data_IF_521965454402
#
_entry.id   IF_521965454402
#
_cell.length_a   1.000
_cell.length_b   1.000
_cell.length_c   1.000
_cell.angle_alpha   90.00
_cell.angle_beta   90.00
_cell.angle_gamma   90.00
#
_symmetry.space_group_name_H-M   'P 1'
#
loop_
_entity.id
_entity.type
_entity.pdbx_description
1 polymer ?
#
# COMPACT_ATOMS: atom_id res chain seq x y z
N UNK A 1 7.56 11.09 9.13
CA UNK A 1 6.97 11.94 7.89
C UNK A 1 5.35 10.71 8.17
N UNK A 2 4.54 11.66 7.88
CA UNK A 2 2.65 10.60 7.51
C UNK A 2 3.07 9.50 6.32
N UNK A 3 2.31 8.58 6.08
CA UNK A 3 1.56 8.11 4.94
C UNK A 3 1.74 9.17 4.32
N UNK A 4 1.67 8.98 3.03
CA UNK A 4 1.16 9.51 1.65
C UNK A 4 -0.19 8.65 0.50
N UNK A 5 -0.27 9.83 0.43
CA UNK A 5 -1.55 9.59 -0.96
C UNK A 5 -1.15 9.02 -2.21
N UNK A 6 -1.77 7.96 -2.71
CA UNK A 6 -0.76 7.18 -4.17
C UNK A 6 -1.03 8.02 -5.36
N UNK A 7 -2.07 9.01 -5.19
CA UNK A 7 -2.26 9.86 -6.26
C UNK A 7 -1.56 10.72 -6.36
N UNK A 8 -0.90 11.68 -5.72
CA UNK A 8 0.04 12.50 -5.61
C UNK A 8 1.47 11.64 -6.24
N UNK A 9 1.81 10.81 -5.79
CA UNK A 9 2.97 9.61 -5.72
C UNK A 9 2.69 9.22 -7.66
N UNK A 10 1.56 8.95 -8.10
CA UNK A 10 1.23 8.58 -9.57
C UNK A 10 1.43 9.89 -10.10
N UNK A 11 0.98 10.76 -10.03
CA UNK A 11 1.03 12.26 -10.98
C UNK A 11 2.41 12.74 -11.04
N UNK A 12 3.44 12.89 -9.76
CA UNK A 12 5.04 12.78 -10.01
C UNK A 12 5.86 11.59 -11.16
N UNK A 13 4.63 10.77 -10.76
CA UNK A 13 5.70 9.35 -11.99
C UNK A 13 5.55 9.87 -13.14
N UNK A 14 4.25 9.97 -13.44
CA UNK A 14 3.61 9.89 -15.09
C UNK A 14 4.13 11.46 -15.30
N UNK A 15 4.59 12.47 -14.66
CA UNK A 15 5.35 13.84 -15.17
C UNK A 15 6.38 13.49 -15.39
N UNK A 16 7.67 12.62 -14.49
CA UNK A 16 8.51 12.36 -14.72
C UNK A 16 8.81 11.51 -15.61
N UNK A 17 8.47 10.34 -15.76
CA UNK A 17 8.47 9.04 -17.21
C UNK A 17 9.32 8.12 -16.40
N UNK A 18 8.42 7.85 -14.81
CA UNK A 18 8.78 6.86 -13.80
C UNK A 18 8.17 5.75 -13.68
N UNK A 19 7.85 4.86 -13.45
CA UNK A 19 7.06 3.61 -12.31
C UNK A 19 7.92 3.76 -10.35
N UNK A 20 6.76 3.66 -10.07
CA UNK A 20 6.74 3.03 -8.53
C UNK A 20 6.46 1.80 -7.93
N UNK A 21 7.37 0.94 -7.69
CA UNK A 21 7.10 -0.24 -7.29
C UNK A 21 6.23 -0.11 -6.09
N UNK A 22 5.55 -1.33 -6.29
CA UNK A 22 4.50 -1.80 -5.49
C UNK A 22 4.87 -3.24 -4.56
N UNK A 23 5.40 -3.40 -3.39
CA UNK A 23 5.48 -4.75 -2.95
C UNK A 23 5.17 -5.21 -1.68
N UNK A 24 4.44 -6.82 -1.96
CA UNK A 24 3.81 -6.72 -1.17
C UNK A 24 4.38 -7.04 0.28
N UNK A 25 3.89 -7.09 1.33
CA UNK A 25 4.50 -7.11 2.50
C UNK A 25 3.84 -8.38 3.71
N UNK A 26 4.11 -8.75 4.05
CA UNK A 26 3.79 -9.70 5.17
C UNK A 26 4.04 -10.04 6.46
N UNK A 27 5.59 -9.97 7.06
CA UNK A 27 6.54 -9.39 8.17
C UNK A 27 7.43 -8.48 7.98
N UNK A 28 8.07 -8.20 9.37
CA UNK A 28 9.17 -6.97 9.73
C UNK A 28 10.27 -7.31 8.49
N UNK A 29 10.92 -8.48 8.40
CA UNK A 29 12.24 -8.71 7.63
C UNK A 29 11.94 -8.26 6.15
N UNK A 30 10.65 -8.47 5.80
CA UNK A 30 10.08 -7.99 4.01
C UNK A 30 10.25 -6.37 4.14
N UNK A 31 9.38 -5.88 5.68
CA UNK A 31 9.24 -4.27 5.47
C UNK A 31 10.71 -3.83 5.66
N UNK A 32 10.94 -4.07 6.44
CA UNK A 32 12.52 -3.81 6.48
C UNK A 32 13.57 -3.68 5.38
N UNK A 33 13.72 -5.15 4.43
CA UNK A 33 14.09 -4.89 2.73
C UNK A 33 13.75 -4.01 2.35
N UNK A 34 12.52 -4.14 1.88
CA UNK A 34 11.63 -2.82 1.11
C UNK A 34 12.30 -1.65 1.30
N UNK A 35 12.13 -1.27 2.09
CA UNK A 35 12.25 0.66 2.44
C UNK A 35 13.98 0.80 2.91
N UNK A 36 14.53 -0.41 3.33
CA UNK A 36 16.30 0.14 3.27
C UNK A 36 16.17 0.51 2.31
N UNK A 37 16.49 -0.18 1.01
CA UNK A 37 16.70 -0.50 -0.58
C UNK A 37 15.67 1.11 -0.97
N UNK A 38 14.69 1.11 -0.59
CA UNK A 38 14.08 2.21 -1.64
C UNK A 38 14.18 3.56 -0.87
N UNK A 39 15.07 3.55 0.72
CA UNK A 39 16.03 5.23 1.22
C UNK A 39 17.51 4.79 0.69
N UNK A 40 18.03 3.76 0.72
CA UNK A 40 19.50 4.05 -0.67
C UNK A 40 19.25 4.44 -1.71
N UNK A 41 18.31 4.44 -2.31
CA UNK A 41 17.94 4.84 -4.10
C UNK A 41 17.14 6.07 -3.85
N UNK A 42 16.52 6.63 -2.81
CA UNK A 42 15.78 8.10 -2.57
C UNK A 42 14.67 7.43 -3.51
N UNK A 43 13.93 6.26 -2.95
CA UNK A 43 12.81 6.27 -4.32
C UNK A 43 11.32 6.16 -3.68
N UNK A 44 10.53 6.79 -4.05
CA UNK A 44 9.17 6.24 -3.23
C UNK A 44 8.58 5.02 -3.03
N UNK A 45 8.19 4.13 -2.58
CA UNK A 45 8.10 3.15 -2.81
C UNK A 45 5.73 2.65 -1.77
N UNK A 46 5.18 1.72 -2.71
CA UNK A 46 4.01 1.32 -2.09
C UNK A 46 4.06 0.35 -1.45
N UNK A 47 4.02 -0.17 -0.08
CA UNK A 47 3.80 -1.05 0.63
C UNK A 47 2.50 -2.00 0.33
N UNK A 48 2.07 -3.43 -0.03
CA UNK A 48 0.92 -3.38 -0.48
C UNK A 48 0.88 -4.76 0.09
N UNK A 49 -0.66 -5.07 0.60
CA UNK A 49 -1.21 -6.07 1.50
C UNK A 49 -1.94 -6.83 1.27
N UNK A 50 -2.14 -7.95 0.95
CA UNK A 50 -3.18 -9.26 -0.10
C UNK A 50 -4.08 -9.39 1.22
N UNK A 51 -5.33 -10.01 0.51
CA UNK A 51 -5.72 -11.12 1.22
C UNK A 51 -5.03 -12.02 2.29
N UNK A 52 -4.53 -12.75 1.78
CA UNK A 52 -3.65 -13.68 2.54
C UNK A 52 -2.86 -13.34 3.43
N UNK A 53 -2.15 -11.84 3.36
CA UNK A 53 -0.96 -11.39 4.20
C UNK A 53 -1.59 -10.94 4.96
N UNK A 54 -3.46 -10.23 5.44
CA UNK A 54 -4.09 -10.19 6.56
C UNK A 54 -4.55 -10.68 6.95
N UNK A 55 -4.78 -12.27 6.46
CA UNK A 55 -5.05 -13.77 7.48
C UNK A 55 -3.91 -14.11 8.07
N UNK A 56 -3.05 -13.81 7.56
CA UNK A 56 -1.72 -14.31 8.30
C UNK A 56 -1.17 -13.18 9.44
N UNK A 57 -0.78 -12.30 9.34
CA UNK A 57 -0.16 -11.44 10.01
C UNK A 57 -1.29 -10.24 10.73
N UNK A 58 -2.53 -10.53 10.75
CA UNK A 58 -3.66 -9.48 11.58
C UNK A 58 -3.17 -8.08 10.85
N UNK A 59 -3.95 -7.10 10.98
CA UNK A 59 -4.29 -5.74 10.28
C UNK A 59 -3.30 -4.78 11.44
N UNK A 60 -3.39 -4.94 13.27
CA UNK A 60 -3.06 -4.71 13.92
C UNK A 60 -1.29 -4.43 13.23
N UNK A 61 -0.47 -5.62 13.68
CA UNK A 61 0.83 -5.44 12.79
C UNK A 61 1.69 -5.39 12.04
N UNK A 62 0.61 -5.29 10.66
CA UNK A 62 1.02 -4.99 9.55
C UNK A 62 0.95 -3.22 9.66
N UNK A 63 -0.17 -2.74 10.08
CA UNK A 63 0.17 -1.52 10.34
C UNK A 63 0.84 -0.77 11.29
N UNK A 64 1.67 -1.48 12.33
CA UNK A 64 2.47 -0.77 13.29
C UNK A 64 4.01 -1.28 12.69
N UNK A 65 4.16 -2.30 12.04
CA UNK A 65 5.37 -2.40 10.86
C UNK A 65 5.64 -1.07 10.21
N UNK A 66 4.00 -0.68 9.02
CA UNK A 66 4.61 -0.15 8.05
C UNK A 66 4.73 1.35 8.71
N UNK A 67 4.31 1.51 10.23
CA UNK A 67 4.47 3.01 10.57
C UNK A 67 6.25 3.21 11.34
N UNK A 68 6.84 2.30 11.76
CA UNK A 68 8.18 1.91 12.11
C UNK A 68 8.73 2.07 10.79
N UNK A 69 8.18 1.34 9.66
CA UNK A 69 9.11 1.61 8.43
C UNK A 69 9.09 3.61 8.06
N UNK A 70 8.24 4.13 7.86
CA UNK A 70 7.79 5.49 8.03
C UNK A 70 8.74 6.32 9.29
N UNK A 71 9.02 6.46 10.41
CA UNK A 71 9.77 7.03 10.79
C UNK A 71 11.12 6.90 10.57
N UNK A 72 11.58 5.10 10.45
CA UNK A 72 13.29 4.62 10.20
C UNK A 72 13.10 5.50 8.76
N UNK A 73 12.30 5.73 7.75
CA UNK A 73 12.75 5.89 6.79
C UNK A 73 11.70 7.60 6.60
N UNK A 74 12.32 8.47 7.15
CA UNK A 74 11.74 9.77 7.06
C UNK A 74 11.41 10.66 6.20
N UNK A 75 12.94 10.44 5.19
CA UNK A 75 13.44 10.86 3.57
C UNK A 75 12.21 10.27 2.20
N UNK A 76 11.86 9.45 2.34
CA UNK A 76 11.21 8.89 1.06
C UNK A 76 9.94 8.85 1.28
N UNK A 77 8.71 8.87 0.22
CA UNK A 77 7.20 8.59 0.73
C UNK A 77 6.83 7.34 0.47
N UNK A 78 6.23 6.77 1.37
CA UNK A 78 5.94 5.62 1.59
C UNK A 78 4.01 5.39 1.58
N UNK A 79 3.28 4.56 0.76
CA UNK A 79 1.93 4.66 0.80
C UNK A 79 1.91 3.31 1.41
N UNK A 80 0.42 2.99 2.19
CA UNK A 80 0.29 1.58 2.46
C UNK A 80 -0.94 1.48 1.78
N UNK A 81 -1.45 0.51 0.99
CA UNK A 81 -1.75 -0.19 -0.17
C UNK A 81 -2.57 -1.57 -0.13
N UNK A 82 -4.05 -1.68 -0.09
CA UNK A 82 -4.70 -2.85 -0.26
C UNK A 82 -4.50 -3.27 -1.37
N UNK A 83 -4.02 -4.47 -1.24
CA UNK A 83 -4.19 -5.12 -2.92
C UNK A 83 -5.15 -6.27 -2.77
N UNK A 84 -5.95 -6.36 -3.60
CA UNK A 84 -6.80 -7.06 -4.38
C UNK A 84 -8.12 -7.03 -3.31
N UNK A 85 -9.13 -5.69 -3.02
CA UNK A 85 -9.42 -5.64 -2.02
C UNK A 85 -11.18 -6.12 -2.78
N UNK A 86 -11.99 -7.22 -2.02
CA UNK A 86 -13.15 -7.97 -3.39
C UNK A 86 -14.57 -7.00 -2.53
N UNK A 87 -14.64 -6.08 -1.79
CA UNK A 87 -15.71 -5.95 -1.13
C UNK A 87 -15.36 -4.30 -0.55
N UNK A 88 -16.74 -3.60 -0.70
CA UNK A 88 -16.63 -2.20 -0.03
C UNK A 88 -16.08 -2.04 1.06
N UNK A 89 -16.23 -2.44 1.98
CA UNK A 89 -16.88 -3.18 3.41
C UNK A 89 -15.14 -3.28 3.93
N UNK A 90 -14.23 -4.23 3.31
CA UNK A 90 -12.84 -4.49 3.38
C UNK A 90 -12.48 -3.32 3.39
N UNK A 91 -12.88 -2.20 1.89
CA UNK A 91 -12.24 -1.15 1.26
C UNK A 91 -12.16 -0.23 2.51
N UNK A 92 -13.47 -0.13 2.74
CA UNK A 92 -13.29 0.66 4.03
C UNK A 92 -12.90 0.37 5.60
N UNK A 93 -12.88 -0.30 5.69
CA UNK A 93 -12.07 -1.14 7.08
C UNK A 93 -10.42 -0.75 6.95
N UNK A 94 -9.72 -0.91 5.66
CA UNK A 94 -8.17 -0.78 5.43
C UNK A 94 -8.24 0.67 5.66
N UNK A 95 -8.79 1.72 5.15
CA UNK A 95 -8.97 2.68 5.17
C UNK A 95 -9.15 3.58 6.53
N UNK A 96 -10.40 3.10 7.11
CA UNK A 96 -10.27 3.43 8.87
C UNK A 96 -9.29 2.98 9.16
N UNK A 97 -8.69 1.89 9.33
CA UNK A 97 -7.39 1.16 9.49
C UNK A 97 -6.33 1.82 9.65
N UNK A 98 -6.43 2.76 8.60
CA UNK A 98 -4.98 4.03 8.36
C UNK A 98 -4.15 3.71 6.82
N UNK A 99 -4.78 2.56 6.16
CA UNK A 99 -4.57 2.95 4.95
C UNK A 99 -4.48 3.96 4.16
N UNK A 100 -3.38 4.27 2.79
CA UNK A 100 -3.17 5.84 2.49
C UNK A 100 -4.08 5.53 0.69
N UNK A 101 -4.59 3.90 0.76
CA UNK A 101 -4.64 3.66 -0.96
C UNK A 101 -5.20 2.04 -1.50
N UNK A 102 -6.16 2.07 -1.37
CA UNK A 102 -7.32 0.65 -1.57
C UNK A 102 -7.05 0.54 -3.54
N UNK A 103 -7.16 -1.00 -3.70
CA UNK A 103 -7.77 -1.07 -4.72
C UNK A 103 -9.20 -2.37 -4.37
N UNK A 104 -10.05 -1.93 -5.23
CA UNK A 104 -11.27 -2.96 -5.23
C UNK A 104 -10.96 -3.17 -6.83
N UNK A 105 -11.29 -4.80 -6.20
CA UNK A 105 -11.06 -5.37 -7.65
C UNK A 105 -11.69 -6.86 -7.72
N UNK A 106 -13.23 -6.38 -8.74
CA UNK A 106 -14.15 -6.80 -8.96
C UNK A 106 -14.51 -7.30 -10.52
N UNK A 107 -13.14 -7.34 -11.31
CA UNK A 107 -12.84 -7.80 -12.42
C UNK A 107 -13.26 -8.61 -12.93
N UNK A 108 -13.77 -9.72 -11.73
CA UNK A 108 -14.69 -10.95 -12.28
C UNK A 108 -15.99 -11.21 -12.68
N UNK A 109 -16.72 -9.70 -12.04
CA UNK A 109 -18.05 -9.30 -12.20
C UNK A 109 -18.40 -8.90 -13.26
N UNK A 110 -20.03 -8.84 -13.73
CA UNK A 110 -20.41 -7.76 -15.05
C UNK A 110 -19.34 -6.73 -15.10
N UNK A 111 -19.52 -5.62 -16.03
CA UNK A 111 -19.02 -4.44 -16.42
C UNK A 111 -20.03 -3.65 -15.69
N UNK A 112 -21.06 -3.66 -15.29
CA UNK A 112 -21.79 -2.64 -14.75
C UNK A 112 -21.65 -3.07 -13.54
N UNK A 113 -21.67 -4.19 -12.91
CA UNK A 113 -21.36 -4.42 -11.46
C UNK A 113 -20.41 -3.92 -10.79
N UNK A 114 -18.97 -4.12 -11.65
CA UNK A 114 -18.04 -3.72 -11.54
C UNK A 114 -17.77 -1.98 -11.16
N UNK A 115 -18.47 -1.20 -11.97
CA UNK A 115 -18.42 -0.08 -11.85
C UNK A 115 -19.37 0.54 -10.66
N UNK A 116 -20.79 -0.28 -10.43
CA UNK A 116 -21.10 -0.14 -9.39
C UNK A 116 -20.64 -0.53 -7.90
N UNK A 117 -20.01 -1.24 -7.49
CA UNK A 117 -19.11 -1.61 -6.51
C UNK A 117 -17.91 -0.38 -6.06
#
# INVERSE_FOLDING_TARGET
MSLVTTTEMFKKAYDGGYAVGAFNVNNMEIVQGITEAAGELKSPVILQVSKGARAYANHTYLVKLVEAAVQENPEIPIALHLDHGDTFELCKSCIDGGFTSVMIDASSKSFEDNIAL
#
